data_IF_630144524498
#
_entry.id   IF_630144524498
#
_cell.length_a   1.000
_cell.length_b   1.000
_cell.length_c   1.000
_cell.angle_alpha   90.00
_cell.angle_beta   90.00
_cell.angle_gamma   90.00
#
_symmetry.space_group_name_H-M   'P 1'
#
loop_
_entity.id
_entity.type
_entity.pdbx_description
1 polymer ?
#
# COMPACT_ATOMS: atom_id res chain seq x y z
N UNK A 1 34.99 3.66 12.34
CA UNK A 1 34.91 3.92 11.23
C UNK A 1 33.08 3.33 11.17
N UNK A 2 32.65 3.21 11.93
CA UNK A 2 30.92 2.35 11.73
C UNK A 2 30.36 3.67 11.37
N UNK A 3 30.40 4.71 12.15
CA UNK A 3 29.22 6.07 12.04
C UNK A 3 28.88 6.66 10.60
N UNK A 4 29.77 6.26 9.25
CA UNK A 4 29.22 6.72 7.79
C UNK A 4 28.37 5.64 7.24
N UNK A 5 28.84 4.38 7.51
CA UNK A 5 27.71 3.19 7.33
C UNK A 5 26.36 3.48 7.68
N UNK A 6 26.40 3.43 9.02
CA UNK A 6 24.60 3.61 9.45
C UNK A 6 24.11 5.06 8.96
N UNK A 7 24.68 5.81 8.95
CA UNK A 7 23.83 7.39 8.10
C UNK A 7 23.60 6.96 7.05
N UNK A 8 24.38 6.37 5.97
CA UNK A 8 23.77 6.13 4.84
C UNK A 8 22.98 4.69 4.80
N UNK A 9 22.59 3.69 5.44
CA UNK A 9 21.93 2.79 6.13
C UNK A 9 20.65 3.26 6.28
N UNK A 10 20.55 4.01 7.24
CA UNK A 10 19.00 5.05 7.64
C UNK A 10 18.44 5.48 6.49
N UNK A 11 20.01 6.54 5.80
CA UNK A 11 18.91 6.87 4.32
C UNK A 11 18.82 6.32 3.17
N UNK A 12 19.17 4.94 3.33
CA UNK A 12 18.35 4.09 2.07
C UNK A 12 17.12 3.21 2.89
N UNK A 13 16.76 3.29 4.02
CA UNK A 13 15.52 2.49 4.82
C UNK A 13 14.64 3.74 4.79
N UNK A 14 15.46 4.95 5.19
CA UNK A 14 14.10 6.48 5.05
C UNK A 14 13.50 6.58 3.64
N UNK A 15 14.29 6.30 2.55
CA UNK A 15 13.88 6.20 1.00
C UNK A 15 12.83 5.24 0.73
N UNK A 16 13.35 3.58 1.34
CA UNK A 16 12.44 2.85 0.96
C UNK A 16 11.01 3.07 1.72
N UNK A 17 11.30 3.33 2.61
CA UNK A 17 9.93 4.12 3.57
C UNK A 17 8.99 5.08 2.76
N UNK A 18 9.46 5.66 1.99
CA UNK A 18 8.72 7.13 1.47
C UNK A 18 8.55 6.10 0.03
N UNK A 19 8.96 5.12 -0.90
CA UNK A 19 8.60 4.82 -1.77
C UNK A 19 7.45 3.51 -1.45
N UNK A 20 7.57 3.21 -0.24
CA UNK A 20 6.56 2.05 0.25
C UNK A 20 4.91 2.51 1.02
N UNK A 21 5.29 4.14 1.44
CA UNK A 21 4.32 4.97 1.79
C UNK A 21 3.85 5.41 0.38
N UNK A 22 4.40 5.75 -0.34
CA UNK A 22 4.07 6.27 -1.80
C UNK A 22 2.73 5.66 -2.56
N UNK A 23 3.67 3.95 -2.35
CA UNK A 23 2.53 3.19 -2.50
C UNK A 23 1.15 2.50 -2.20
N UNK A 24 1.25 2.68 -1.24
CA UNK A 24 0.14 2.40 -0.16
C UNK A 24 -0.48 3.70 -0.47
N UNK A 25 -0.17 4.78 -0.82
CA UNK A 25 -1.46 6.03 -0.75
C UNK A 25 -2.09 5.72 -1.88
N UNK A 26 -1.49 5.27 -3.37
CA UNK A 26 -1.81 5.08 -4.50
C UNK A 26 -2.78 3.76 -4.81
N UNK A 27 -2.64 2.70 -3.99
CA UNK A 27 -3.67 1.58 -3.84
C UNK A 27 -4.37 2.29 -2.88
N UNK A 28 -4.75 2.90 -1.91
CA UNK A 28 -6.19 3.26 -1.51
C UNK A 28 -6.55 4.14 -2.32
N UNK A 29 -6.27 5.46 -2.97
CA UNK A 29 -6.49 5.93 -4.09
C UNK A 29 -7.43 5.17 -5.37
N UNK A 30 -6.62 3.69 -5.56
CA UNK A 30 -7.12 2.91 -6.36
C UNK A 30 -8.08 2.11 -5.78
N UNK A 31 -8.42 1.27 -4.95
CA UNK A 31 -9.46 0.77 -4.20
C UNK A 31 -10.75 1.93 -3.55
N UNK A 32 -10.42 2.96 -3.22
CA UNK A 32 -11.68 3.48 -2.99
C UNK A 32 -12.07 4.52 -4.65
N UNK A 33 -11.37 4.11 -6.00
CA UNK A 33 -12.20 4.96 -7.06
C UNK A 33 -12.77 3.38 -7.29
N UNK A 34 -12.15 2.08 -7.36
CA UNK A 34 -13.28 1.02 -7.36
C UNK A 34 -14.58 0.54 -6.60
N UNK A 35 -14.31 0.89 -5.56
CA UNK A 35 -15.57 0.95 -4.84
C UNK A 35 -16.80 2.25 -4.96
N UNK A 36 -15.96 3.08 -5.50
CA UNK A 36 -17.35 4.11 -6.27
C UNK A 36 -17.62 3.69 -7.33
N UNK A 37 -17.03 3.05 -8.08
CA UNK A 37 -17.45 2.65 -9.73
C UNK A 37 -18.61 1.59 -9.30
N UNK A 38 -18.45 0.29 -8.17
CA UNK A 38 -19.07 -0.83 -7.39
C UNK A 38 -20.33 0.24 -7.14
N UNK A 39 -20.31 1.28 -6.53
CA UNK A 39 -21.52 1.98 -5.72
C UNK A 39 -22.27 2.89 -6.77
N UNK A 40 -21.94 3.12 -7.85
CA UNK A 40 -22.19 4.45 -8.59
C UNK A 40 -23.41 3.59 -9.77
N UNK A 41 -24.38 3.72 -9.46
CA UNK A 41 -26.25 3.34 -10.20
C UNK A 41 -26.20 3.27 -11.63
N UNK A 42 -25.30 3.89 -11.92
CA UNK A 42 -25.14 4.26 -13.57
C UNK A 42 -24.59 2.68 -14.46
N UNK A 43 -23.46 1.73 -13.59
CA UNK A 43 -22.76 0.90 -14.15
C UNK A 43 -23.40 -0.46 -13.10
N UNK A 44 -24.77 -0.76 -12.55
CA UNK A 44 -25.14 -1.64 -12.27
C UNK A 44 -24.52 -2.79 -13.18
N UNK A 45 -23.47 -3.60 -12.72
CA UNK A 45 -22.90 -4.58 -13.85
C UNK A 45 -24.23 -5.72 -13.90
N UNK A 46 -24.62 -5.51 -14.83
CA UNK A 46 -25.78 -6.31 -15.09
C UNK A 46 -25.70 -8.11 -15.00
N UNK A 47 -24.56 -8.43 -14.89
CA UNK A 47 -24.32 -9.78 -14.46
C UNK A 47 -23.39 -9.54 -13.38
N UNK A 48 -24.13 -10.85 -12.16
CA UNK A 48 -23.37 -10.95 -10.96
C UNK A 48 -22.21 -11.07 -10.83
N UNK A 49 -21.17 -12.19 -11.74
CA UNK A 49 -19.83 -12.25 -12.28
C UNK A 49 -19.32 -11.14 -11.86
N UNK A 50 -19.43 -10.02 -12.74
CA UNK A 50 -18.88 -8.48 -12.77
C UNK A 50 -18.80 -8.02 -11.75
N UNK A 51 -19.60 -8.56 -10.58
CA UNK A 51 -20.22 -7.67 -9.59
C UNK A 51 -18.82 -8.74 -8.50
N UNK A 52 -18.75 -9.41 -8.45
CA UNK A 52 -17.87 -10.47 -7.70
C UNK A 52 -16.60 -10.02 -8.39
N UNK A 53 -16.34 -10.42 -9.43
CA UNK A 53 -14.95 -9.85 -9.74
C UNK A 53 -14.30 -8.72 -9.54
N UNK A 54 -15.69 -7.72 -9.54
CA UNK A 54 -14.75 -5.84 -8.61
C UNK A 54 -14.40 -5.98 -7.53
N UNK A 55 -15.38 -6.92 -6.66
CA UNK A 55 -15.11 -7.14 -5.17
C UNK A 55 -14.00 -8.25 -4.68
N UNK A 56 -13.60 -8.65 -5.40
CA UNK A 56 -12.43 -9.05 -5.38
C UNK A 56 -11.17 -8.80 -5.63
N UNK A 57 -11.16 -7.76 -6.64
CA UNK A 57 -9.99 -6.76 -7.15
C UNK A 57 -10.03 -5.92 -5.89
N UNK A 58 -11.06 -5.41 -5.18
CA UNK A 58 -10.77 -4.78 -4.11
C UNK A 58 -10.01 -5.19 -3.12
N UNK A 59 -10.92 -6.56 -2.34
CA UNK A 59 -10.02 -7.18 -1.53
C UNK A 59 -8.94 -7.42 -1.83
N UNK A 60 -8.57 -8.17 -2.72
CA UNK A 60 -6.88 -8.35 -3.61
C UNK A 60 -6.29 -7.00 -2.81
N UNK A 61 -6.39 -6.03 -2.90
CA UNK A 61 -5.96 -4.78 -2.75
C UNK A 61 -5.67 -4.18 -1.38
N UNK A 62 -6.62 -4.31 -0.46
CA UNK A 62 -6.79 -4.00 0.16
C UNK A 62 -5.69 -5.09 1.12
N UNK A 63 -5.61 -6.39 0.72
CA UNK A 63 -4.83 -7.47 1.24
C UNK A 63 -2.80 -6.94 1.10
N UNK A 64 -3.26 -6.83 -0.35
CA UNK A 64 -1.58 -5.82 -0.68
C UNK A 64 -1.29 -4.77 0.24
N UNK A 65 -2.20 -3.40 0.47
CA UNK A 65 -1.85 -2.37 1.56
C UNK A 65 -1.86 -3.02 2.84
N UNK A 66 -2.24 -3.95 3.41
CA UNK A 66 -1.70 -5.10 5.19
C UNK A 66 -0.55 -5.23 4.96
N UNK A 67 -0.32 -5.84 3.94
CA UNK A 67 1.36 -6.11 3.62
C UNK A 67 2.06 -5.04 3.10
N UNK A 68 1.60 -4.27 2.62
CA UNK A 68 2.86 -3.15 2.62
C UNK A 68 2.97 -1.99 3.88
N UNK A 69 1.76 -2.03 4.91
CA UNK A 69 2.08 -1.17 5.84
C UNK A 69 2.53 -2.09 7.19
N UNK A 70 2.48 -3.54 7.01
CA UNK A 70 3.72 -4.22 7.95
C UNK A 70 4.60 -3.71 7.28
N UNK A 71 5.42 -4.05 6.07
CA UNK A 71 6.60 -3.87 5.92
C UNK A 71 7.05 -2.32 6.49
N UNK A 72 6.32 -1.42 6.12
CA UNK A 72 6.65 0.16 6.62
C UNK A 72 6.59 -0.03 8.34
N UNK A 73 5.93 -0.82 8.65
CA UNK A 73 6.19 -0.59 10.31
C UNK A 73 8.06 -1.50 10.50
N UNK A 74 7.72 -2.35 9.89
CA UNK A 74 9.11 -3.11 10.20
C UNK A 74 10.24 -2.11 9.78
N UNK A 75 10.39 -1.14 8.48
CA UNK A 75 11.04 -0.26 8.19
C UNK A 75 11.26 1.04 9.21
N UNK A 76 10.31 1.36 9.83
CA UNK A 76 10.12 2.65 10.84
C UNK A 76 10.91 1.74 11.95
N UNK A 77 10.86 0.75 12.20
CA UNK A 77 11.48 0.09 13.65
C UNK A 77 12.81 -0.11 13.23
N UNK A 78 13.09 -0.44 11.85
CA UNK A 78 14.82 -0.44 11.25
C UNK A 78 15.23 0.83 11.90
N UNK A 79 14.74 1.63 11.38
CA UNK A 79 15.55 2.98 11.19
C UNK A 79 15.45 3.45 12.61
N UNK A 80 14.85 3.64 13.56
CA UNK A 80 14.37 3.84 15.03
C UNK A 80 15.98 3.28 15.82
N UNK A 81 16.50 1.96 15.30
CA UNK A 81 17.14 0.64 16.05
C UNK A 81 18.37 0.97 15.03
N UNK A 82 18.77 2.03 13.68
CA UNK A 82 19.96 2.60 13.65
C UNK A 82 20.32 3.97 13.67
N UNK A 83 19.00 4.97 13.81
CA UNK A 83 19.38 6.41 14.74
C UNK A 83 20.27 6.05 15.64
#
# INVERSE_FOLDING_TARGET
MAGRDDRTTSASLRRELELVEAEIARLRESAAELRRQIGERWFDPTDEAERAALITAAEEQEALVDSLEARREQLRKRIETVE
#
